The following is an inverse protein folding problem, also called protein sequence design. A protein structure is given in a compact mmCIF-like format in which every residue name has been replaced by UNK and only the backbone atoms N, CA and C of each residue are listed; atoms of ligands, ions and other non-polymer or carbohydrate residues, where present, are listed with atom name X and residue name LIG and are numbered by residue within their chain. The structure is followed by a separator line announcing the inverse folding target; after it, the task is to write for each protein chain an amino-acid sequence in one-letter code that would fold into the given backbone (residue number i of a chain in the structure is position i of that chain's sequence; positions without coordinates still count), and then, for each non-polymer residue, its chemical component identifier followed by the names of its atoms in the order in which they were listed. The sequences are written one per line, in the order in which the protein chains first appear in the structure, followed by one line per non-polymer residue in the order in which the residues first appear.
data_IF_156881908595
#
_entry.id   IF_156881908595
#
_cell.length_a   1.000
_cell.length_b   1.000
_cell.length_c   1.000
_cell.angle_alpha   90.00
_cell.angle_beta   90.00
_cell.angle_gamma   90.00
#
_symmetry.space_group_name_H-M   'P 1'
#
loop_
_entity.id
_entity.type
_entity.pdbx_description
1 polymer ?
#
# COMPACT_ATOMS: atom_id res chain seq x y z
N UNK A 1 18.72 -11.77 31.61
CA UNK A 1 18.66 -11.84 30.05
C UNK A 1 19.82 -12.08 28.97
N UNK A 2 20.12 -13.45 28.26
CA UNK A 2 20.99 -14.23 27.77
C UNK A 2 20.83 -13.53 26.25
N UNK A 3 21.77 -12.05 25.94
CA UNK A 3 22.24 -11.42 24.80
C UNK A 3 22.21 -13.00 23.80
N UNK A 4 21.72 -12.86 22.71
CA UNK A 4 21.90 -14.47 22.03
C UNK A 4 22.83 -13.87 21.51
N UNK A 5 23.68 -14.29 21.30
CA UNK A 5 25.06 -13.99 20.30
C UNK A 5 24.31 -13.87 18.82
N UNK A 6 23.89 -13.24 17.98
CA UNK A 6 23.52 -13.75 16.29
C UNK A 6 24.82 -14.29 15.99
N UNK A 7 24.76 -14.97 15.36
CA UNK A 7 25.39 -15.86 13.77
C UNK A 7 25.40 -15.12 12.91
N UNK A 8 26.78 -15.49 12.05
CA UNK A 8 26.66 -14.78 10.62
C UNK A 8 25.76 -15.04 9.56
N UNK A 9 24.93 -16.57 9.97
CA UNK A 9 24.70 -16.46 9.00
C UNK A 9 22.62 -16.26 9.20
N UNK A 10 23.05 -16.11 10.85
CA UNK A 10 21.44 -15.33 11.29
C UNK A 10 21.41 -14.04 10.96
N UNK A 11 22.48 -13.14 10.81
CA UNK A 11 22.78 -11.71 10.33
C UNK A 11 22.25 -12.08 8.99
N UNK A 12 23.12 -12.60 8.40
CA UNK A 12 22.48 -12.82 6.79
C UNK A 12 21.15 -13.13 6.45
N UNK A 13 21.09 -14.05 7.27
CA UNK A 13 19.01 -14.18 6.98
C UNK A 13 18.42 -12.68 7.10
N UNK A 14 18.42 -12.57 8.39
CA UNK A 14 17.78 -11.43 8.67
C UNK A 14 17.94 -10.28 7.97
N UNK A 15 18.96 -9.45 7.19
CA UNK A 15 19.59 -8.28 6.38
C UNK A 15 18.75 -8.79 5.19
N UNK A 16 18.91 -9.71 4.45
CA UNK A 16 18.05 -10.35 3.47
C UNK A 16 16.57 -10.48 3.19
N UNK A 17 16.35 -11.40 4.57
CA UNK A 17 14.37 -11.54 4.93
C UNK A 17 14.43 -9.90 4.73
N UNK A 18 14.92 -8.75 5.19
CA UNK A 18 13.88 -7.44 5.73
C UNK A 18 14.33 -6.53 4.21
N UNK A 19 15.08 -6.85 3.65
CA UNK A 19 15.18 -6.56 2.47
C UNK A 19 14.34 -6.98 1.31
N UNK A 20 13.19 -6.98 0.79
CA UNK A 20 12.35 -7.48 -0.24
C UNK A 20 12.46 -7.27 -1.42
N UNK A 21 13.37 -6.48 -2.20
CA UNK A 21 14.09 -6.18 -3.20
C UNK A 21 15.06 -7.26 -3.70
N UNK A 22 15.85 -7.80 -2.16
CA UNK A 22 17.54 -8.64 -2.56
C UNK A 22 16.84 -10.07 -2.30
N UNK A 23 15.50 -10.27 -1.17
CA UNK A 23 14.67 -11.34 -1.18
C UNK A 23 14.23 -11.94 -2.42
N UNK A 24 13.57 -11.16 -3.21
CA UNK A 24 12.80 -11.77 -4.42
C UNK A 24 13.55 -12.05 -5.46
N UNK A 25 14.82 -11.15 -5.83
CA UNK A 25 16.14 -11.18 -6.45
C UNK A 25 17.00 -12.82 -6.19
N UNK A 26 16.72 -12.73 -4.83
CA UNK A 26 17.82 -13.76 -4.51
C UNK A 26 16.49 -15.42 -4.98
N UNK A 27 15.47 -14.89 -4.83
CA UNK A 27 14.31 -16.03 -5.19
C UNK A 27 14.22 -16.23 -6.90
N UNK A 28 14.30 -15.55 -7.40
CA UNK A 28 14.74 -15.39 -8.95
C UNK A 28 15.99 -15.91 -9.37
N UNK A 29 17.11 -16.10 -9.01
CA UNK A 29 18.05 -16.51 -9.04
C UNK A 29 19.16 -15.17 -9.84
N UNK A 30 18.44 -14.16 -9.75
CA UNK A 30 18.81 -13.04 -10.42
C UNK A 30 20.32 -12.06 -9.58
N UNK A 31 20.83 -12.49 -8.28
CA UNK A 31 21.70 -12.08 -7.46
C UNK A 31 23.16 -12.44 -7.84
N UNK A 32 23.91 -11.42 -7.61
CA UNK A 32 25.43 -12.26 -7.77
C UNK A 32 25.98 -11.82 -5.83
N UNK A 33 25.79 -13.24 -5.66
CA UNK A 33 26.08 -13.61 -4.12
C UNK A 33 27.68 -12.63 -3.61
N UNK A 34 28.59 -12.36 -4.62
CA UNK A 34 29.64 -11.85 -4.18
C UNK A 34 29.55 -10.31 -3.95
N UNK A 35 28.87 -10.05 -4.78
CA UNK A 35 28.26 -8.24 -4.71
C UNK A 35 27.57 -8.15 -3.83
N UNK A 36 26.33 -8.82 -3.57
CA UNK A 36 25.65 -8.64 -2.60
C UNK A 36 26.74 -8.90 -0.86
N UNK A 37 27.40 -9.62 -0.67
CA UNK A 37 28.42 -9.79 0.14
C UNK A 37 29.03 -8.79 1.10
N UNK A 38 29.39 -8.25 -0.84
CA UNK A 38 30.46 -6.83 -0.10
C UNK A 38 29.79 -5.88 0.47
N UNK A 39 27.91 -5.57 -0.15
CA UNK A 39 27.34 -4.55 0.15
C UNK A 39 26.98 -4.73 1.47
N UNK A 40 26.62 -6.24 1.96
CA UNK A 40 25.60 -6.37 3.49
C UNK A 40 26.91 -6.50 4.60
N UNK A 41 28.08 -6.53 3.73
CA UNK A 41 29.46 -7.26 5.07
C UNK A 41 29.85 -5.73 5.78
N UNK A 42 29.37 -4.48 5.65
CA UNK A 42 29.86 -3.25 7.22
C UNK A 42 28.42 -3.27 7.75
N UNK A 43 27.73 -3.76 6.89
CA UNK A 43 26.32 -4.44 8.20
C UNK A 43 25.84 -5.22 8.96
N UNK A 44 26.64 -6.40 9.16
CA UNK A 44 26.48 -7.62 9.56
C UNK A 44 28.22 -7.10 10.51
N UNK A 45 29.34 -6.51 9.98
CA UNK A 45 30.45 -6.49 11.21
C UNK A 45 29.91 -5.09 12.06
N UNK A 46 28.99 -4.41 11.90
CA UNK A 46 28.16 -3.20 12.67
C UNK A 46 27.26 -3.99 13.79
N UNK A 47 26.63 -5.22 13.22
CA UNK A 47 25.72 -5.59 14.10
C UNK A 47 26.63 -6.80 15.29
N UNK A 48 27.56 -7.00 14.39
CA UNK A 48 28.34 -8.09 15.69
C UNK A 48 29.52 -7.46 16.27
N UNK A 49 30.08 -6.89 16.08
CA UNK A 49 30.51 -5.99 16.55
C UNK A 49 32.28 -6.25 16.32
N UNK A 50 32.24 -7.24 15.56
CA UNK A 50 33.52 -8.03 15.10
C UNK A 50 34.09 -7.77 13.29
N UNK A 51 34.89 -7.44 12.59
CA UNK A 51 35.28 -8.13 11.28
C UNK A 51 34.90 -9.75 11.10
N UNK A 52 33.89 -9.84 9.72
CA UNK A 52 33.81 -11.08 9.09
C UNK A 52 34.61 -11.22 8.04
N UNK A 53 34.80 -12.22 7.80
CA UNK A 53 35.42 -12.56 6.54
C UNK A 53 34.83 -13.01 5.09
N UNK A 54 34.52 -12.06 4.12
CA UNK A 54 33.82 -11.87 3.33
C UNK A 54 33.41 -13.54 2.69
N UNK A 55 34.12 -14.85 2.79
CA UNK A 55 33.91 -15.77 2.12
C UNK A 55 32.53 -16.62 3.00
N UNK A 56 33.00 -16.06 4.47
CA UNK A 56 32.28 -16.29 5.42
C UNK A 56 30.81 -15.87 4.67
N UNK A 57 30.34 -14.63 4.36
CA UNK A 57 29.32 -14.12 4.44
C UNK A 57 28.91 -14.86 3.19
N UNK A 58 29.43 -14.72 2.04
CA UNK A 58 28.92 -15.04 0.55
C UNK A 58 28.54 -17.21 0.83
N UNK A 59 29.52 -17.32 1.49
CA UNK A 59 28.54 -19.15 1.64
C UNK A 59 27.31 -19.18 2.72
N UNK A 60 27.44 -18.12 3.34
CA UNK A 60 26.00 -17.61 4.23
C UNK A 60 24.76 -17.48 3.36
N UNK A 61 24.83 -16.53 2.67
CA UNK A 61 24.37 -16.04 1.32
C UNK A 61 23.93 -17.32 0.45
N UNK A 62 24.80 -17.64 0.18
CA UNK A 62 24.19 -19.46 -0.95
C UNK A 62 23.63 -20.12 -0.38
N UNK A 63 24.03 -20.57 1.21
CA UNK A 63 22.96 -21.63 2.09
C UNK A 63 21.96 -21.27 2.50
N UNK A 64 21.49 -19.63 2.35
CA UNK A 64 20.31 -19.41 2.15
C UNK A 64 19.57 -19.26 1.10
N UNK A 65 19.92 -19.05 0.27
CA UNK A 65 19.57 -19.25 -0.96
C UNK A 65 18.88 -20.31 -1.78
N UNK A 66 20.09 -21.71 -0.98
CA UNK A 66 20.24 -22.99 -1.79
C UNK A 66 18.51 -23.63 -0.74
N UNK A 67 18.12 -23.11 0.82
CA UNK A 67 16.92 -23.59 1.20
C UNK A 67 15.23 -22.77 0.29
N UNK A 68 15.27 -21.96 -0.61
CA UNK A 68 14.40 -21.65 -1.72
C UNK A 68 14.41 -22.71 -2.07
N UNK A 69 15.05 -24.00 -2.21
CA UNK A 69 14.57 -25.06 -3.15
C UNK A 69 13.25 -25.78 -3.23
N UNK A 70 12.12 -25.12 -2.73
CA UNK A 70 10.62 -24.74 -3.02
C UNK A 70 10.73 -24.21 -4.45
N UNK A 71 11.58 -24.18 -5.47
CA UNK A 71 11.18 -23.39 -6.54
C UNK A 71 9.37 -23.37 -6.92
N UNK A 72 8.98 -22.49 -6.21
CA UNK A 72 7.59 -22.12 -6.81
C UNK A 72 7.94 -21.64 -8.20
N UNK A 73 7.52 -21.90 -9.12
CA UNK A 73 7.75 -21.55 -10.12
C UNK A 73 7.44 -19.79 -9.77
N UNK A 74 8.56 -18.99 -10.02
CA UNK A 74 7.80 -17.41 -10.21
C UNK A 74 6.68 -17.33 -10.82
N UNK A 75 5.18 -17.20 -10.76
CA UNK A 75 4.76 -17.16 -11.09
C UNK A 75 4.48 -16.03 -11.96
N UNK A 76 4.55 -16.02 -13.40
CA UNK A 76 4.47 -14.81 -14.39
C UNK A 76 3.06 -14.06 -13.99
N UNK A 77 2.60 -14.79 -13.41
CA UNK A 77 1.01 -14.38 -14.00
C UNK A 77 0.71 -12.82 -12.96
N UNK A 78 0.73 -11.74 -13.43
CA UNK A 78 0.47 -10.82 -13.09
C UNK A 78 -0.02 -10.47 -11.87
N UNK A 79 0.40 -9.17 -11.32
CA UNK A 79 -0.18 -9.01 -9.73
C UNK A 79 -1.58 -8.49 -9.63
N UNK A 80 -2.38 -7.94 -11.19
CA UNK A 80 -3.71 -7.60 -10.81
C UNK A 80 -4.58 -8.31 -11.79
N UNK A 81 -4.09 -9.48 -12.11
CA UNK A 81 -5.09 -10.66 -12.73
C UNK A 81 -6.16 -10.99 -12.83
N UNK A 82 -7.31 -10.71 -13.40
CA UNK A 82 -8.60 -10.41 -13.61
C UNK A 82 -9.35 -9.76 -12.25
N UNK A 83 -8.02 -8.83 -12.13
CA UNK A 83 -8.93 -7.13 -11.28
C UNK A 83 -10.01 -6.42 -11.37
N UNK A 84 -11.02 -5.66 -11.37
CA UNK A 84 -12.02 -5.09 -11.65
C UNK A 84 -11.57 -3.40 -11.58
N UNK A 85 -11.16 -2.60 -12.26
CA UNK A 85 -11.23 -0.88 -12.12
C UNK A 85 -12.60 -0.19 -12.03
N UNK A 86 -12.53 0.55 -11.15
CA UNK A 86 -13.88 1.56 -11.27
C UNK A 86 -13.42 2.78 -11.18
N UNK A 87 -13.42 3.97 -11.97
CA UNK A 87 -13.24 4.77 -11.83
C UNK A 87 -14.24 5.82 -11.72
N UNK A 88 -14.20 6.96 -10.41
CA UNK A 88 -15.44 7.93 -10.21
C UNK A 88 -14.72 9.53 -10.10
N UNK A 89 -15.20 10.05 -11.37
CA UNK A 89 -14.70 11.75 -10.91
C UNK A 89 -15.52 12.27 -10.18
N UNK A 90 -15.61 13.69 -9.83
CA UNK A 90 -16.09 14.66 -9.05
C UNK A 90 -16.38 14.45 -7.61
N UNK A 91 -15.22 13.74 -6.99
CA UNK A 91 -15.72 13.38 -5.90
C UNK A 91 -14.93 14.05 -4.95
N UNK A 92 -15.68 14.01 -3.31
CA UNK A 92 -15.50 14.94 -2.28
C UNK A 92 -15.40 14.23 -1.18
N UNK A 93 -14.09 14.24 -0.11
CA UNK A 93 -13.89 13.53 0.73
C UNK A 93 -14.34 14.49 2.00
N UNK A 94 -14.97 13.98 2.59
CA UNK A 94 -15.46 14.84 3.90
C UNK A 94 -14.76 14.58 5.24
N UNK A 95 -14.29 15.13 6.11
CA UNK A 95 -13.64 15.00 7.04
C UNK A 95 -13.71 15.56 8.37
N UNK A 96 -14.60 14.92 9.74
CA UNK A 96 -14.67 15.65 10.81
C UNK A 96 -14.26 14.98 11.90
N UNK A 97 -13.90 15.84 12.91
CA UNK A 97 -13.09 15.10 14.12
C UNK A 97 -14.23 14.74 14.72
N UNK A 98 -13.81 13.66 16.08
CA UNK A 98 -14.33 13.13 16.94
C UNK A 98 -14.77 14.27 18.14
N UNK A 99 -13.60 15.12 18.60
CA UNK A 99 -13.62 16.83 19.24
C UNK A 99 -14.95 17.54 18.97
N UNK A 100 -15.42 17.59 17.20
CA UNK A 100 -16.11 18.30 16.84
C UNK A 100 -17.81 17.24 16.96
N UNK A 101 -17.52 16.25 16.97
CA UNK A 101 -18.70 15.36 17.33
C UNK A 101 -19.51 15.87 18.85
N UNK A 102 -19.03 16.59 19.40
CA UNK A 102 -19.85 17.02 20.63
C UNK A 102 -20.86 18.45 20.22
N UNK A 103 -21.01 18.26 19.06
CA UNK A 103 -21.52 19.17 18.20
C UNK A 103 -22.75 18.43 17.35
N UNK A 104 -21.96 17.39 16.68
CA UNK A 104 -22.95 16.67 15.66
C UNK A 104 -22.64 14.81 16.30
N UNK A 105 -23.91 14.15 16.43
CA UNK A 105 -23.59 12.93 17.03
C UNK A 105 -23.32 12.07 15.20
N UNK A 106 -22.17 11.63 15.22
CA UNK A 106 -21.67 10.64 14.10
C UNK A 106 -22.91 9.52 13.17
N UNK A 107 -23.83 9.48 14.19
CA UNK A 107 -25.34 8.41 13.81
C UNK A 107 -26.12 9.30 12.93
N UNK A 108 -25.99 10.49 13.37
CA UNK A 108 -27.04 11.88 13.25
C UNK A 108 -26.59 12.26 11.23
N UNK A 109 -25.12 12.39 11.45
CA UNK A 109 -24.27 12.17 10.06
C UNK A 109 -24.84 11.44 8.85
N UNK A 110 -24.56 10.22 9.50
CA UNK A 110 -24.63 8.66 8.58
C UNK A 110 -26.18 8.35 8.19
N UNK A 111 -27.22 8.48 9.10
CA UNK A 111 -28.70 8.59 8.80
C UNK A 111 -28.77 9.39 7.56
N UNK A 112 -28.46 11.06 7.94
CA UNK A 112 -28.76 11.74 6.76
C UNK A 112 -27.95 11.94 5.62
N UNK A 113 -26.51 11.23 5.33
CA UNK A 113 -25.88 10.59 4.56
C UNK A 113 -26.66 9.59 3.79
N UNK A 114 -27.38 8.29 4.50
CA UNK A 114 -28.18 7.47 3.68
C UNK A 114 -28.92 7.64 3.26
N UNK A 115 -30.13 8.97 3.51
CA UNK A 115 -31.00 9.75 2.84
C UNK A 115 -31.06 10.06 1.70
N UNK A 116 -29.72 10.80 1.22
CA UNK A 116 -29.45 11.11 0.11
C UNK A 116 -28.73 10.68 -1.04
N UNK A 117 -27.76 9.49 -0.52
CA UNK A 117 -27.19 9.04 -1.54
C UNK A 117 -27.04 7.44 -0.70
N UNK A 118 -27.09 6.67 -1.48
CA UNK A 118 -26.65 4.75 -0.88
C UNK A 118 -24.53 4.86 -1.66
N UNK A 119 -24.35 5.66 -2.62
CA UNK A 119 -22.93 5.61 -2.90
C UNK A 119 -22.02 6.58 -2.91
N UNK A 120 -21.28 6.02 -1.54
CA UNK A 120 -20.54 6.41 -0.65
C UNK A 120 -19.79 5.65 0.17
N UNK A 121 -18.67 5.83 0.85
CA UNK A 121 -17.73 5.25 1.40
C UNK A 121 -16.96 5.88 2.58
N UNK A 122 -17.72 4.94 3.84
CA UNK A 122 -17.21 5.50 5.27
C UNK A 122 -15.68 4.85 5.70
N UNK A 123 -15.28 5.48 6.26
CA UNK A 123 -14.05 5.09 6.85
C UNK A 123 -14.06 5.69 8.79
N UNK A 124 -14.26 5.35 10.04
CA UNK A 124 -13.91 5.21 11.25
C UNK A 124 -12.45 5.22 11.61
N UNK A 125 -11.94 6.75 11.40
CA UNK A 125 -10.29 6.60 11.77
C UNK A 125 -10.46 6.79 13.52
N UNK A 126 -9.50 6.80 14.10
CA UNK A 126 -9.39 6.78 15.69
C UNK A 126 -9.56 8.03 16.29
N UNK A 127 -9.43 9.78 15.20
CA UNK A 127 -9.79 10.50 15.98
C UNK A 127 -10.90 11.09 14.67
N UNK A 128 -11.62 10.95 13.63
CA UNK A 128 -12.00 11.47 12.39
C UNK A 128 -12.90 10.68 12.20
N UNK A 129 -13.96 11.17 11.48
CA UNK A 129 -14.75 10.20 9.88
C UNK A 129 -14.16 10.68 9.14
N UNK A 130 -14.57 9.88 8.14
CA UNK A 130 -14.56 9.98 7.02
C UNK A 130 -15.28 9.74 5.57
N UNK A 131 -16.26 10.55 5.06
CA UNK A 131 -16.68 10.13 3.81
C UNK A 131 -16.38 10.46 2.71
N UNK A 132 -16.64 9.34 1.30
CA UNK A 132 -15.96 9.79 0.11
C UNK A 132 -17.46 9.70 -0.56
N UNK A 133 -18.12 10.64 -1.38
CA UNK A 133 -18.89 10.69 -1.79
C UNK A 133 -18.43 11.45 -3.39
N UNK A 134 -19.86 12.02 -3.81
CA UNK A 134 -19.96 12.67 -5.22
C UNK A 134 -20.13 14.08 -4.68
N UNK A 135 -19.41 15.09 -5.15
CA UNK A 135 -19.82 16.48 -4.92
C UNK A 135 -20.95 17.12 -4.77
N UNK A 136 -21.77 17.05 -3.87
CA UNK A 136 -23.59 17.27 -4.32
C UNK A 136 -23.96 18.09 -3.30
N UNK A 137 -24.65 19.03 -3.47
CA UNK A 137 -24.66 20.27 -2.49
C UNK A 137 -25.69 19.79 -1.36
N UNK A 138 -26.69 19.03 -1.57
CA UNK A 138 -27.25 18.33 -0.24
C UNK A 138 -26.58 17.20 0.32
N UNK A 139 -25.32 17.26 0.07
CA UNK A 139 -24.05 16.37 1.47
C UNK A 139 -23.37 17.73 2.14
N UNK A 140 -23.33 18.82 1.15
CA UNK A 140 -22.45 20.13 1.74
C UNK A 140 -23.24 20.64 2.90
N UNK A 141 -25.03 20.37 2.86
CA UNK A 141 -25.72 21.22 3.91
C UNK A 141 -25.83 20.88 4.99
N UNK A 142 -25.31 19.42 5.22
CA UNK A 142 -25.37 18.63 6.27
C UNK A 142 -24.27 19.26 7.36
N UNK A 143 -23.09 19.75 6.83
CA UNK A 143 -22.76 20.69 7.29
C UNK A 143 -22.72 22.07 7.86
N UNK A 144 -23.80 22.58 7.72
CA UNK A 144 -24.23 23.89 7.63
C UNK A 144 -23.72 24.66 8.97
N UNK A 145 -23.85 24.21 9.86
CA UNK A 145 -23.93 24.07 11.49
C UNK A 145 -22.70 24.41 12.21
N UNK A 146 -21.37 23.62 11.19
CA UNK A 146 -20.13 23.27 11.80
C UNK A 146 -19.29 24.74 11.69
N UNK A 147 -18.70 25.26 12.25
CA UNK A 147 -17.89 26.55 12.50
C UNK A 147 -16.85 26.01 11.93
N UNK A 148 -16.11 24.94 11.43
CA UNK A 148 -14.84 25.16 10.66
C UNK A 148 -14.97 24.35 9.26
N UNK A 149 -15.83 24.94 8.33
CA UNK A 149 -16.18 24.60 7.16
C UNK A 149 -14.86 24.05 6.25
N UNK A 150 -14.20 24.70 6.26
CA UNK A 150 -12.86 24.98 5.28
C UNK A 150 -11.99 23.78 5.08
N UNK A 151 -12.08 23.18 6.19
CA UNK A 151 -11.35 21.65 6.54
C UNK A 151 -11.82 20.64 6.77
N UNK A 152 -13.06 21.03 6.24
CA UNK A 152 -14.21 19.30 6.24
C UNK A 152 -13.98 18.54 5.15
N UNK A 153 -13.97 19.69 3.62
CA UNK A 153 -14.45 19.31 2.11
C UNK A 153 -13.11 19.20 1.41
N UNK A 154 -12.40 18.02 0.97
CA UNK A 154 -11.65 18.04 -0.11
C UNK A 154 -12.08 17.92 -1.51
N UNK A 155 -12.45 18.84 -2.30
CA UNK A 155 -13.16 18.68 -3.55
C UNK A 155 -11.80 18.66 -4.73
N UNK A 156 -12.60 18.47 -6.26
CA UNK A 156 -11.65 18.26 -7.35
C UNK A 156 -10.98 16.66 -7.16
N UNK A 157 -11.25 15.72 -6.52
CA UNK A 157 -10.76 14.71 -6.31
C UNK A 157 -11.24 13.49 -7.10
N UNK A 158 -10.95 12.13 -7.62
CA UNK A 158 -11.39 11.09 -7.92
C UNK A 158 -11.10 9.93 -7.49
N UNK A 159 -11.82 8.87 -7.69
CA UNK A 159 -11.68 7.32 -6.98
C UNK A 159 -11.56 6.34 -8.27
N UNK A 160 -9.97 5.79 -7.88
CA UNK A 160 -10.41 4.72 -8.90
C UNK A 160 -10.67 2.83 -7.77
N UNK A 161 -11.23 2.16 -7.58
CA UNK A 161 -11.51 1.08 -7.12
C UNK A 161 -11.08 -0.07 -7.90
N UNK A 162 -10.30 -0.54 -7.23
CA UNK A 162 -9.22 -1.60 -7.58
C UNK A 162 -10.45 -3.28 -6.99
N UNK A 163 -10.87 -4.08 -7.24
CA UNK A 163 -11.71 -5.26 -6.85
C UNK A 163 -10.90 -6.11 -7.53
N UNK A 164 -9.84 -7.00 -6.25
CA UNK A 164 -8.81 -8.07 -6.23
C UNK A 164 -9.72 -9.42 -6.05
N UNK A 165 -9.71 -10.48 -6.87
CA UNK A 165 -9.93 -12.09 -6.61
C UNK A 165 -9.43 -12.52 -5.24
N UNK A 166 -10.11 -13.39 -4.59
CA UNK A 166 -9.72 -13.74 -3.32
C UNK A 166 -8.56 -14.65 -3.54
N UNK A 167 -8.18 -15.27 -4.97
CA UNK A 167 -7.49 -16.02 -5.51
C UNK A 167 -5.69 -15.35 -4.89
N UNK A 168 -5.63 -13.97 -4.86
CA UNK A 168 -4.38 -13.29 -5.11
C UNK A 168 -3.76 -12.57 -3.76
N UNK A 169 -2.14 -12.53 -3.73
CA UNK A 169 -1.27 -12.32 -2.26
C UNK A 169 -2.31 -10.84 -2.64
N UNK A 170 -2.59 -10.34 -1.53
CA UNK A 170 -3.57 -8.95 -1.21
C UNK A 170 -2.27 -7.97 -0.75
N UNK A 171 -1.19 -8.65 -0.14
CA UNK A 171 0.38 -7.79 -0.06
C UNK A 171 1.00 -7.07 -0.55
N UNK A 172 1.04 -8.17 -1.81
CA UNK A 172 1.84 -7.94 -2.81
C UNK A 172 1.17 -7.18 -4.19
N UNK A 173 -0.49 -7.46 -4.51
CA UNK A 173 -0.90 -6.47 -5.03
C UNK A 173 -1.13 -4.94 -4.22
N UNK A 174 -0.92 -4.42 -2.96
CA UNK A 174 -1.15 -3.23 -2.37
C UNK A 174 0.50 -2.46 -2.59
N UNK A 175 1.69 -3.57 -2.58
CA UNK A 175 2.89 -3.25 -2.81
C UNK A 175 3.04 -2.52 -4.67
N UNK A 176 2.69 -3.74 -5.03
CA UNK A 176 3.04 -3.64 -6.78
C UNK A 176 1.55 -2.35 -7.51
N UNK A 177 0.56 -1.82 -6.68
CA UNK A 177 0.28 -0.79 -7.34
C UNK A 177 0.28 0.43 -6.73
N UNK A 178 1.01 0.69 -5.52
CA UNK A 178 2.08 1.66 -4.98
C UNK A 178 3.33 2.19 -5.70
N UNK A 179 3.59 1.09 -6.20
CA UNK A 179 5.35 1.15 -6.64
C UNK A 179 4.82 1.55 -8.68
N UNK A 180 3.86 0.96 -9.18
CA UNK A 180 3.61 1.38 -10.31
C UNK A 180 3.35 2.65 -10.54
N UNK A 181 2.10 3.28 -9.83
CA UNK A 181 1.37 4.35 -9.78
C UNK A 181 2.56 5.85 -9.18
N UNK A 182 3.63 5.47 -8.24
CA UNK A 182 4.93 6.03 -7.69
C UNK A 182 5.27 6.08 -9.09
N UNK A 183 6.09 5.04 -9.56
CA UNK A 183 7.33 4.80 -10.69
C UNK A 183 6.80 5.72 -12.15
N UNK A 184 5.26 5.98 -12.39
CA UNK A 184 5.00 6.74 -13.22
C UNK A 184 4.53 8.29 -12.62
N UNK A 185 4.98 8.84 -11.80
CA UNK A 185 4.66 9.94 -11.47
C UNK A 185 3.19 10.41 -11.05
N UNK A 186 2.84 9.59 -10.63
CA UNK A 186 1.04 9.68 -10.01
C UNK A 186 1.29 9.99 -8.56
N UNK A 187 0.90 10.74 -8.21
CA UNK A 187 0.74 11.22 -6.61
C UNK A 187 -0.29 11.07 -5.81
N UNK A 188 -0.53 10.26 -5.15
CA UNK A 188 -1.60 9.94 -3.97
C UNK A 188 -2.35 10.74 -3.30
N UNK A 189 -3.55 11.29 -3.03
CA UNK A 189 -4.02 12.27 -1.70
C UNK A 189 -4.15 11.00 -0.86
N UNK A 190 -4.95 10.03 -0.98
CA UNK A 190 -4.74 8.77 -0.23
C UNK A 190 -5.40 7.50 -0.44
N UNK A 191 -4.85 6.45 0.14
CA UNK A 191 -5.45 5.04 -0.54
C UNK A 191 -5.67 4.17 0.58
N UNK A 192 -7.04 3.56 0.67
CA UNK A 192 -7.81 2.30 1.48
C UNK A 192 -7.38 1.18 1.13
N UNK A 193 -7.20 -0.16 2.00
CA UNK A 193 -7.22 -1.24 1.50
C UNK A 193 -7.78 -2.13 2.00
N UNK A 194 -8.87 -2.93 1.55
CA UNK A 194 -9.51 -3.96 2.27
C UNK A 194 -9.16 -5.07 1.60
N UNK A 195 -10.00 -6.41 2.69
CA UNK A 195 -9.35 -7.74 1.48
C UNK A 195 -9.85 -8.14 0.41
N UNK A 196 -11.17 -7.41 -0.53
CA UNK A 196 -11.23 -7.63 -1.79
C UNK A 196 -11.39 -6.18 -2.60
N UNK A 197 -10.32 -5.15 -2.04
CA UNK A 197 -10.83 -3.82 -2.86
C UNK A 197 -9.21 -3.48 -2.21
N UNK A 198 -8.76 -2.37 -3.03
CA UNK A 198 -8.46 -1.22 -3.09
C UNK A 198 -8.93 0.20 -3.51
N UNK A 199 -8.96 0.94 -2.70
CA UNK A 199 -9.83 2.47 -3.31
C UNK A 199 -8.06 3.45 -3.17
N UNK A 200 -8.15 4.24 -4.25
CA UNK A 200 -7.18 5.14 -4.25
C UNK A 200 -7.60 6.40 -4.67
N UNK A 201 -7.40 7.36 -3.89
CA UNK A 201 -7.95 8.54 -4.13
C UNK A 201 -6.44 9.62 -4.50
N UNK A 202 -7.05 10.46 -5.88
CA UNK A 202 -6.05 10.91 -6.31
C UNK A 202 -6.65 12.68 -6.76
N UNK A 203 -6.37 13.54 -7.07
CA UNK A 203 -6.71 14.77 -7.89
C UNK A 203 -7.17 14.23 -9.22
N UNK A 204 -8.42 14.78 -9.56
CA UNK A 204 -9.16 14.33 -11.05
C UNK A 204 -8.05 14.99 -12.06
N UNK A 205 -7.25 15.89 -12.09
CA UNK A 205 -5.98 15.71 -13.22
C UNK A 205 -5.37 14.65 -13.64
N UNK A 206 -5.27 13.56 -12.90
CA UNK A 206 -4.25 12.43 -12.32
C UNK A 206 -4.92 11.17 -12.77
N UNK A 207 -6.54 11.14 -12.58
CA UNK A 207 -7.65 10.23 -12.51
C UNK A 207 -7.22 9.35 -14.23
N UNK A 208 -7.58 9.88 -15.32
CA UNK A 208 -7.69 9.39 -16.75
C UNK A 208 -6.32 8.65 -16.48
N UNK A 209 -5.36 9.38 -16.62
CA UNK A 209 -3.58 8.46 -16.86
C UNK A 209 -3.68 7.40 -15.71
N UNK A 210 -4.20 7.62 -14.72
CA UNK A 210 -4.01 6.54 -13.46
C UNK A 210 -4.48 5.34 -13.60
N UNK A 211 -6.06 5.05 -14.20
CA UNK A 211 -6.42 4.99 -15.01
C UNK A 211 -5.88 3.52 -15.93
N UNK A 212 -5.45 4.32 -16.63
CA UNK A 212 -4.71 3.75 -17.67
C UNK A 212 -3.69 2.94 -17.70
N UNK A 213 -2.97 3.20 -16.71
CA UNK A 213 -1.77 2.62 -16.49
C UNK A 213 -1.96 1.50 -15.94
N UNK A 214 -3.04 1.36 -14.76
CA UNK A 214 -3.85 0.62 -13.93
C UNK A 214 -4.23 -0.52 -14.95
N UNK A 215 -4.77 -0.18 -16.18
CA UNK A 215 -5.35 -0.92 -16.71
C UNK A 215 -4.75 -1.69 -17.82
N UNK A 216 -3.78 -1.18 -18.35
CA UNK A 216 -2.67 -1.82 -18.94
C UNK A 216 -2.18 -2.75 -18.46
N UNK A 217 -1.66 -2.89 -17.40
CA UNK A 217 -1.22 -4.14 -16.98
C UNK A 217 -2.32 -5.10 -16.29
N UNK A 218 -3.22 -4.39 -15.94
CA UNK A 218 -4.76 -5.61 -16.01
C UNK A 218 -4.63 -6.35 -17.42
N UNK A 219 -3.95 -6.03 -18.57
CA UNK A 219 -4.40 -6.65 -19.84
C UNK A 219 -3.32 -6.95 -20.41
N UNK A 220 -1.77 -7.18 -19.84
CA UNK A 220 -1.17 -7.46 -19.87
C UNK A 220 -0.83 -9.26 -19.12
N UNK A 221 -2.02 -9.30 -18.82
CA UNK A 221 -2.20 -10.41 -17.71
C UNK A 221 -2.74 -11.47 -18.76
#
# INVERSE_FOLDING_TARGET
MRITSMSVPEVVREIITRNRSIYDCMKMDLINYTALAVKIQPEIERILGNSVNLNTIVVAIKRYADSFEIKEEVNEEPVLKNARLALTDGIMDVKFSIKDSNQIDPMTILDKFSKITNNYEFFRMSDSFRFLTEDMEDIRQIFDNVSDRDDVFSTGLAKIKITIPNSQNQSDTVSYVAEILHGNGIELVNAFFSQDSIIIILNEKHASRAYEILHSDIMRA
#
